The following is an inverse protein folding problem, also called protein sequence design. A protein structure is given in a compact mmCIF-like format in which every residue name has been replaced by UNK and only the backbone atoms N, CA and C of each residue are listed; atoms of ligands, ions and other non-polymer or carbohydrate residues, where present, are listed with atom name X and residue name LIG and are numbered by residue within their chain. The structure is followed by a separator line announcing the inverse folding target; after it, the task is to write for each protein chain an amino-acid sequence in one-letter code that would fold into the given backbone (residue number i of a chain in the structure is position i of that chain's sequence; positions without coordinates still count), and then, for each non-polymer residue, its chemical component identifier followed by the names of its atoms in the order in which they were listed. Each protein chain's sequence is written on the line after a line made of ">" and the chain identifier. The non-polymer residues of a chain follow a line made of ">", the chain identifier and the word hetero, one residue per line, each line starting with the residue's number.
data_IF_815766950155
#
_entry.id   IF_815766950155
#
_cell.length_a   1.000
_cell.length_b   1.000
_cell.length_c   1.000
_cell.angle_alpha   90.00
_cell.angle_beta   90.00
_cell.angle_gamma   90.00
#
_symmetry.space_group_name_H-M   'P 1'
#
loop_
_entity.id
_entity.type
_entity.pdbx_description
1 polymer ?
#
# COMPACT_ATOMS: atom_id res chain seq x y z
N UNK A 1 -13.74 2.00 -26.77
CA UNK A 1 -13.99 1.25 -25.74
C UNK A 1 -15.11 2.29 -24.46
N UNK A 2 -16.79 2.46 -24.73
CA UNK A 2 -17.49 3.42 -24.18
C UNK A 2 -18.17 2.47 -23.41
N UNK A 3 -17.97 3.57 -22.06
CA UNK A 3 -18.99 2.49 -20.85
C UNK A 3 -19.86 3.99 -20.59
N UNK A 4 -20.67 3.26 -20.14
CA UNK A 4 -22.25 3.94 -19.85
C UNK A 4 -22.59 3.96 -18.37
N UNK A 5 -22.72 5.52 -17.90
CA UNK A 5 -23.05 5.63 -16.17
C UNK A 5 -24.10 6.72 -16.08
N UNK A 6 -24.94 6.14 -14.78
CA UNK A 6 -26.20 7.29 -14.77
C UNK A 6 -25.78 8.38 -13.72
N UNK A 7 -25.84 9.16 -13.64
CA UNK A 7 -26.21 10.05 -12.69
C UNK A 7 -26.71 11.34 -12.38
N UNK A 8 -27.12 11.48 -11.50
CA UNK A 8 -28.14 13.20 -10.93
C UNK A 8 -27.40 13.72 -11.22
N UNK A 9 -25.69 14.05 -11.21
CA UNK A 9 -25.33 15.54 -11.34
C UNK A 9 -25.51 16.27 -12.62
N UNK A 10 -25.36 17.59 -12.52
CA UNK A 10 -25.81 18.53 -13.26
C UNK A 10 -24.65 19.12 -13.41
N UNK A 11 -23.58 18.68 -13.30
CA UNK A 11 -21.90 19.35 -14.04
C UNK A 11 -21.74 19.22 -15.59
N UNK A 12 -20.97 19.87 -15.86
CA UNK A 12 -20.58 19.22 -17.44
C UNK A 12 -19.90 18.13 -17.74
N UNK A 13 -20.26 17.34 -18.37
CA UNK A 13 -19.98 15.63 -18.50
C UNK A 13 -18.44 15.52 -18.47
N UNK A 14 -17.49 16.13 -19.23
CA UNK A 14 -16.09 15.75 -18.66
C UNK A 14 -15.55 15.98 -17.18
N UNK A 15 -16.56 16.61 -16.55
CA UNK A 15 -16.18 17.14 -14.69
C UNK A 15 -16.98 15.71 -13.98
N UNK A 16 -18.07 15.23 -14.32
CA UNK A 16 -18.84 13.99 -14.06
C UNK A 16 -17.91 12.90 -14.05
N UNK A 17 -17.78 12.94 -15.43
CA UNK A 17 -16.93 11.52 -15.97
C UNK A 17 -15.63 11.26 -15.42
N UNK A 18 -14.60 12.56 -15.37
CA UNK A 18 -13.44 12.75 -14.02
C UNK A 18 -13.76 12.55 -12.94
N UNK A 19 -15.02 12.75 -12.19
CA UNK A 19 -15.13 12.48 -10.85
C UNK A 19 -15.77 11.02 -10.79
N UNK A 20 -16.31 10.43 -11.78
CA UNK A 20 -16.34 8.75 -11.51
C UNK A 20 -15.26 7.83 -12.12
N UNK A 21 -14.31 8.43 -12.52
CA UNK A 21 -13.04 7.65 -12.93
C UNK A 21 -12.63 7.71 -11.32
N UNK A 22 -12.20 9.06 -10.72
CA UNK A 22 -12.20 9.03 -9.52
C UNK A 22 -12.33 8.36 -8.56
N UNK A 23 -13.51 7.73 -8.50
CA UNK A 23 -13.74 6.48 -7.80
C UNK A 23 -13.32 4.98 -7.77
N UNK A 24 -12.70 4.77 -8.95
CA UNK A 24 -12.12 3.87 -9.67
C UNK A 24 -10.94 3.64 -8.40
N UNK A 25 -10.11 4.44 -7.74
CA UNK A 25 -8.90 4.45 -6.78
C UNK A 25 -9.40 3.56 -5.29
N UNK A 26 -11.26 3.53 -5.28
CA UNK A 26 -11.83 3.27 -3.79
C UNK A 26 -12.09 1.81 -3.99
N UNK A 27 -12.57 1.59 -5.46
CA UNK A 27 -12.69 0.32 -5.84
C UNK A 27 -11.37 -0.55 -5.68
N UNK A 28 -10.39 0.04 -6.49
CA UNK A 28 -9.29 0.10 -6.21
C UNK A 28 -8.42 -1.06 -4.48
N UNK A 29 -8.49 -0.28 -3.47
CA UNK A 29 -8.48 -0.02 -2.13
C UNK A 29 -9.23 -1.27 -1.56
N UNK A 30 -10.34 -1.52 -1.98
CA UNK A 30 -11.47 -2.34 -1.57
C UNK A 30 -10.96 -3.93 -2.07
N UNK A 31 -10.37 -3.67 -3.45
CA UNK A 31 -9.73 -4.90 -4.14
C UNK A 31 -8.54 -5.48 -3.40
N UNK A 32 -7.87 -4.45 -3.24
CA UNK A 32 -6.36 -5.12 -2.46
C UNK A 32 -6.09 -5.35 -1.36
N UNK A 33 -7.75 -4.76 -0.10
CA UNK A 33 -7.93 -5.37 1.05
C UNK A 33 -8.10 -6.68 0.88
N UNK A 34 -9.24 -7.02 -0.47
CA UNK A 34 -9.52 -8.53 -0.29
C UNK A 34 -8.81 -9.42 -0.83
N UNK A 35 -8.04 -9.36 -1.40
CA UNK A 35 -6.74 -9.87 -2.40
C UNK A 35 -6.10 -10.30 -1.15
N UNK A 36 -5.64 -9.54 0.04
CA UNK A 36 -5.01 -9.81 1.16
C UNK A 36 -5.47 -9.88 2.72
N UNK A 37 -5.44 -9.19 3.47
CA UNK A 37 -5.90 -9.08 4.40
C UNK A 37 -7.52 -9.38 5.06
N UNK A 38 -8.47 -9.28 3.80
CA UNK A 38 -9.49 -9.30 4.33
C UNK A 38 -10.14 -10.48 2.98
N UNK A 39 -9.30 -11.51 2.91
CA UNK A 39 -9.93 -12.44 1.78
C UNK A 39 -10.64 -13.64 2.45
N UNK A 40 -10.10 -13.09 3.90
CA UNK A 40 -11.12 -13.91 5.05
C UNK A 40 -10.85 -13.85 6.16
N UNK A 41 -11.67 -13.67 7.11
CA UNK A 41 -11.53 -13.25 8.36
C UNK A 41 -10.75 -14.48 9.44
N UNK A 42 -9.93 -13.95 10.41
CA UNK A 42 -9.26 -14.80 11.09
C UNK A 42 -10.16 -16.23 12.22
N UNK A 43 -11.38 -15.91 12.74
CA UNK A 43 -12.30 -16.09 13.26
C UNK A 43 -13.55 -15.68 13.37
N UNK A 44 -14.71 -16.79 13.84
CA UNK A 44 -16.14 -16.54 14.36
C UNK A 44 -16.45 -15.34 14.95
N UNK A 45 -15.65 -14.67 15.68
CA UNK A 45 -15.61 -13.57 16.76
C UNK A 45 -15.73 -11.97 16.22
N UNK A 46 -17.05 -11.51 16.15
CA UNK A 46 -17.43 -10.36 15.96
C UNK A 46 -16.35 -9.09 16.08
N UNK A 47 -16.29 -9.30 17.67
CA UNK A 47 -15.22 -8.17 18.11
C UNK A 47 -13.71 -8.32 17.54
N UNK A 48 -13.21 -9.31 17.54
CA UNK A 48 -12.14 -9.80 16.58
C UNK A 48 -11.70 -9.44 15.11
N UNK A 49 -12.71 -9.91 14.33
CA UNK A 49 -12.82 -9.70 13.36
C UNK A 49 -12.85 -8.07 13.26
N UNK A 50 -13.69 -7.35 13.83
CA UNK A 50 -13.94 -5.67 13.77
C UNK A 50 -12.33 -5.21 14.07
N UNK A 51 -11.48 -5.50 14.72
CA UNK A 51 -10.38 -5.19 15.42
C UNK A 51 -8.95 -5.72 14.00
N UNK A 52 -9.12 -6.54 13.25
CA UNK A 52 -9.04 -7.11 12.02
C UNK A 52 -8.81 -6.07 11.15
N UNK A 53 -10.22 -5.97 10.70
CA UNK A 53 -10.66 -5.30 9.71
C UNK A 53 -9.63 -3.54 9.78
N UNK A 54 -9.79 -2.97 10.84
CA UNK A 54 -9.54 -1.55 11.51
C UNK A 54 -7.48 -2.04 11.17
N UNK A 55 -6.56 -3.18 11.71
CA UNK A 55 -5.37 -3.43 11.26
C UNK A 55 -5.24 -3.59 10.21
N UNK A 56 -5.65 -4.09 9.47
CA UNK A 56 -5.81 -4.59 8.19
C UNK A 56 -5.51 -2.71 7.15
N UNK A 57 -6.49 -1.71 7.52
CA UNK A 57 -7.01 -0.45 7.44
C UNK A 57 -5.56 0.14 7.03
N UNK A 58 -5.33 0.15 8.39
CA UNK A 58 -4.17 0.63 8.85
C UNK A 58 -2.81 -0.07 7.91
N UNK A 59 -2.61 -1.02 7.97
CA UNK A 59 -1.57 -1.73 7.04
C UNK A 59 -1.53 -1.38 5.60
N UNK A 60 -2.70 -1.15 5.25
CA UNK A 60 -3.08 -0.88 3.59
C UNK A 60 -1.95 0.62 3.48
N UNK A 61 -3.00 1.32 4.34
CA UNK A 61 -2.52 3.25 4.22
C UNK A 61 -1.17 3.21 4.78
N UNK A 62 -0.55 2.39 4.91
CA UNK A 62 1.08 2.36 5.27
C UNK A 62 1.63 2.08 3.79
N UNK A 63 1.13 0.37 3.72
CA UNK A 63 1.71 0.21 2.58
C UNK A 63 1.40 1.11 1.53
N UNK A 64 0.25 1.86 1.13
CA UNK A 64 0.40 3.14 0.12
C UNK A 64 1.18 4.51 0.27
N UNK A 65 1.55 5.05 1.62
CA UNK A 65 2.31 5.93 1.75
C UNK A 65 3.33 5.28 1.86
N UNK A 66 3.95 4.69 1.83
CA UNK A 66 5.56 3.91 1.64
C UNK A 66 5.83 4.08 0.37
N UNK A 67 4.40 3.37 -0.77
CA UNK A 67 4.74 3.80 -2.17
C UNK A 67 5.07 5.46 -2.82
N UNK A 68 4.29 6.12 -2.11
CA UNK A 68 3.48 7.78 -2.39
C UNK A 68 4.81 8.40 -1.96
N UNK A 69 5.80 8.28 -0.79
CA UNK A 69 6.54 9.21 -0.24
C UNK A 69 7.92 8.53 -0.78
N UNK A 70 8.18 7.59 -0.64
CA UNK A 70 9.41 6.26 -1.09
C UNK A 70 9.66 6.36 -2.54
N UNK A 71 8.63 6.30 -3.20
CA UNK A 71 8.82 6.05 -4.97
C UNK A 71 7.93 6.95 -5.71
N UNK A 72 7.35 7.95 -5.73
CA UNK A 72 6.75 9.12 -5.82
C UNK A 72 6.55 9.38 -7.93
N UNK A 73 7.33 8.69 -8.50
CA UNK A 73 7.95 8.82 -9.84
C UNK A 73 7.12 6.89 -10.80
N UNK A 74 6.39 6.25 -9.48
CA UNK A 74 6.26 5.06 -10.03
C UNK A 74 4.23 5.08 -9.94
N UNK A 75 3.96 4.62 -10.78
CA UNK A 75 2.86 4.16 -11.40
C UNK A 75 2.24 3.80 -9.85
N UNK A 76 1.37 3.81 -9.42
CA UNK A 76 0.08 3.40 -8.40
C UNK A 76 0.13 1.93 -8.68
N UNK A 77 0.86 1.24 -7.56
CA UNK A 77 0.90 -0.33 -7.86
C UNK A 77 -0.05 -1.29 -6.68
N UNK A 78 -0.78 -1.86 -7.45
CA UNK A 78 -1.28 -3.27 -6.14
C UNK A 78 -0.45 -3.53 -5.15
N UNK A 79 -1.45 -3.57 -3.90
CA UNK A 79 -0.84 -4.22 -2.71
C UNK A 79 0.04 -5.48 -2.94
N UNK A 80 -0.07 -6.47 -3.74
CA UNK A 80 0.53 -7.44 -4.33
C UNK A 80 2.22 -7.21 -4.54
N UNK A 81 1.95 -6.19 -5.65
CA UNK A 81 3.30 -6.19 -6.68
C UNK A 81 3.95 -5.35 -4.89
N UNK A 82 3.53 -4.49 -4.50
CA UNK A 82 3.99 -3.42 -3.10
C UNK A 82 5.22 -4.74 -2.06
N UNK A 83 3.88 -5.41 -2.03
CA UNK A 83 4.87 -6.64 -0.74
C UNK A 83 5.73 -7.26 -1.73
N UNK A 84 5.70 -7.65 -2.55
CA UNK A 84 6.52 -8.70 -3.28
C UNK A 84 7.93 -7.79 -3.58
N UNK A 85 7.64 -6.43 -3.80
CA UNK A 85 8.88 -6.02 -4.27
C UNK A 85 10.00 -5.29 -2.85
N UNK A 86 9.09 -5.00 -2.06
CA UNK A 86 9.24 -4.14 -0.79
C UNK A 86 9.34 -4.74 0.33
N UNK A 87 8.32 -5.56 0.71
CA UNK A 87 8.18 -6.32 2.35
C UNK A 87 8.36 -7.40 2.15
N UNK A 88 8.23 -8.07 1.04
CA UNK A 88 8.94 -9.88 1.25
C UNK A 88 10.42 -9.63 0.88
N UNK A 89 11.14 -9.25 1.45
CA UNK A 89 12.81 -9.42 1.02
C UNK A 89 13.22 -10.48 2.12
N UNK A 90 13.97 -11.69 1.68
CA UNK A 90 14.55 -12.11 3.13
C UNK A 90 15.85 -11.64 3.18
N UNK A 91 15.50 -11.80 5.07
CA UNK A 91 16.63 -11.10 5.68
C UNK A 91 17.30 -11.78 6.54
N UNK A 92 18.69 -11.56 7.30
CA UNK A 92 18.98 -12.00 8.19
C UNK A 92 19.11 -10.98 9.33
N UNK A 93 17.94 -11.06 10.17
CA UNK A 93 18.69 -10.32 11.47
C UNK A 93 19.74 -10.84 12.68
N UNK A 94 20.68 -10.01 12.75
CA UNK A 94 22.02 -10.36 13.53
C UNK A 94 21.85 -8.85 14.55
N UNK A 95 22.35 -9.79 15.91
CA UNK A 95 22.80 -8.63 17.09
C UNK A 95 24.20 -8.98 17.55
N UNK A 96 25.27 -7.94 17.24
CA UNK A 96 26.61 -7.89 17.57
C UNK A 96 26.57 -6.46 18.70
N UNK A 97 27.59 -6.96 19.61
CA UNK A 97 27.31 -5.45 20.53
C UNK A 97 26.35 -4.35 21.18
N UNK A 98 25.36 -5.38 21.22
CA UNK A 98 24.08 -4.53 21.19
C UNK A 98 23.39 -3.66 20.03
N UNK A 99 23.85 -3.65 18.83
CA UNK A 99 23.63 -3.76 18.02
C UNK A 99 22.88 -4.78 17.29
N UNK A 100 22.02 -3.89 16.30
CA UNK A 100 20.76 -4.86 15.47
C UNK A 100 21.37 -4.69 14.30
N UNK A 101 21.65 -5.52 12.93
CA UNK A 101 21.59 -5.84 11.75
C UNK A 101 20.96 -6.35 10.70
N UNK A 102 20.13 -5.82 10.31
CA UNK A 102 19.51 -6.79 8.97
C UNK A 102 19.98 -6.72 7.36
N UNK A 103 20.60 -7.66 7.64
CA UNK A 103 21.50 -8.28 6.33
C UNK A 103 20.37 -8.36 4.97
N UNK A 104 20.60 -8.09 4.22
CA UNK A 104 19.13 -8.49 2.77
C UNK A 104 20.60 -8.68 1.64
N UNK A 105 19.55 -9.52 0.72
CA UNK A 105 20.51 -10.36 -0.58
C UNK A 105 20.99 -8.98 -1.37
N UNK A 106 22.39 -9.46 -1.57
CA UNK A 106 23.28 -8.29 -2.26
C UNK A 106 22.98 -8.52 -4.07
N UNK A 107 21.92 -9.14 -4.40
CA UNK A 107 21.78 -9.08 -5.53
C UNK A 107 19.78 -8.95 -5.76
N UNK A 108 19.18 -7.92 -5.23
CA UNK A 108 17.62 -8.14 -5.15
C UNK A 108 17.47 -7.23 -6.46
N UNK A 109 16.65 -7.88 -7.22
CA UNK A 109 16.48 -6.86 -8.54
C UNK A 109 15.60 -5.59 -8.39
N UNK A 110 14.78 -5.15 -7.03
CA UNK A 110 14.44 -3.86 -6.22
C UNK A 110 15.00 -3.17 -5.87
N UNK A 111 16.50 -3.70 -5.52
CA UNK A 111 17.27 -3.01 -4.28
C UNK A 111 17.19 -2.11 -4.38
N UNK A 112 17.66 -0.76 -5.79
CA UNK A 112 17.46 0.70 -5.62
C UNK A 112 15.90 1.26 -5.26
N UNK A 113 14.92 0.29 -5.35
CA UNK A 113 13.55 0.79 -5.49
C UNK A 113 13.53 1.10 -3.96
N UNK A 114 13.90 0.10 -3.19
CA UNK A 114 14.29 -0.10 -1.60
C UNK A 114 15.25 0.90 -1.08
N UNK A 115 16.09 1.17 -1.48
CA UNK A 115 16.75 1.83 -1.03
C UNK A 115 16.37 3.37 -0.87
N UNK A 116 15.98 3.77 -1.91
CA UNK A 116 15.41 4.99 -2.50
C UNK A 116 14.08 5.66 -1.37
N UNK A 117 13.19 4.41 -1.38
CA UNK A 117 12.28 4.73 -0.27
C UNK A 117 12.47 4.61 0.84
N UNK A 118 13.60 3.77 1.14
CA UNK A 118 14.03 3.88 2.64
C UNK A 118 14.64 5.38 3.35
N UNK A 119 15.31 5.76 1.92
CA UNK A 119 16.65 6.93 2.04
C UNK A 119 15.06 8.18 2.45
N UNK A 120 14.35 8.43 1.57
CA UNK A 120 13.12 9.83 1.19
C UNK A 120 11.99 9.24 3.02
N UNK A 121 11.41 7.88 3.32
CA UNK A 121 11.12 7.86 4.13
C UNK A 121 12.16 8.52 5.51
N UNK A 122 13.34 8.75 5.37
CA UNK A 122 13.97 8.73 6.68
C UNK A 122 14.02 10.05 6.62
N UNK A 123 14.09 10.76 5.75
CA UNK A 123 14.28 12.35 5.47
C UNK A 123 13.18 12.52 5.90
N UNK A 124 11.74 12.15 6.26
CA UNK A 124 10.92 12.90 6.95
C UNK A 124 11.06 13.63 8.13
N UNK A 125 10.51 14.63 8.64
CA UNK A 125 11.02 15.43 9.87
C UNK A 125 10.39 14.88 10.73
N UNK A 126 10.72 14.13 11.41
CA UNK A 126 10.15 14.06 13.06
C UNK A 126 9.61 15.18 13.69
N UNK A 127 8.34 14.99 13.65
CA UNK A 127 7.23 16.06 14.53
C UNK A 127 7.73 15.51 15.75
N UNK A 128 8.47 16.52 16.64
CA UNK A 128 8.52 16.82 18.01
C UNK A 128 7.14 17.24 18.86
#
# INVERSE_FOLDING_TARGET
>A
RHHAFATNQTAALEQVEAGHRDHAVVELAIRDLKDQALAHFPCGKFAANSAWTVIAALSHNLGRWTTQIGLPDTTTRTAAVRRNRLFRIPGRLTRTARRWTLRMPARWPWQTDFDNALTRIRALPAHT
#
